data_IF_823634013103
#
_entry.id   IF_823634013103
#
_cell.length_a   1.000
_cell.length_b   1.000
_cell.length_c   1.000
_cell.angle_alpha   90.00
_cell.angle_beta   90.00
_cell.angle_gamma   90.00
#
_symmetry.space_group_name_H-M   'P 1'
#
loop_
_entity.id
_entity.type
_entity.pdbx_description
1 polymer ?
#
# COMPACT_ATOMS: atom_id res chain seq x y z
N UNK A 1 5.59 28.77 -17.72
CA UNK A 1 4.83 29.00 -19.26
C UNK A 1 4.27 27.63 -19.60
N UNK A 2 3.25 27.50 -19.81
CA UNK A 2 2.29 26.43 -20.55
C UNK A 2 2.28 25.79 -21.89
N UNK A 3 2.39 24.69 -22.22
CA UNK A 3 2.27 24.40 -23.38
C UNK A 3 1.77 23.25 -23.76
N UNK A 4 0.77 22.92 -24.75
CA UNK A 4 0.59 21.47 -24.71
C UNK A 4 1.23 20.44 -25.11
N UNK A 5 0.86 19.35 -24.62
CA UNK A 5 1.76 17.78 -24.78
C UNK A 5 2.00 17.50 -26.43
N UNK A 6 1.02 18.44 -27.44
CA UNK A 6 0.99 17.94 -28.72
C UNK A 6 1.59 18.99 -29.50
N UNK A 7 2.15 20.03 -29.31
CA UNK A 7 3.14 20.93 -29.59
C UNK A 7 4.97 19.85 -30.17
N UNK A 8 4.64 20.57 -31.12
CA UNK A 8 5.93 19.71 -31.22
C UNK A 8 7.77 19.85 -30.91
N UNK A 9 7.92 21.31 -30.13
CA UNK A 9 8.31 21.75 -29.38
C UNK A 9 8.21 21.22 -27.77
N UNK A 10 6.99 20.66 -27.32
CA UNK A 10 7.03 20.47 -26.03
C UNK A 10 8.11 19.64 -25.05
N UNK A 11 8.08 18.61 -25.79
CA UNK A 11 9.78 17.80 -25.11
C UNK A 11 10.96 17.97 -24.82
N UNK A 12 11.67 19.19 -26.24
CA UNK A 12 12.26 19.46 -26.05
C UNK A 12 12.62 20.63 -25.09
N UNK A 13 11.42 21.51 -25.16
CA UNK A 13 11.52 22.61 -24.00
C UNK A 13 11.45 22.02 -22.41
N UNK A 14 10.46 20.90 -22.42
CA UNK A 14 11.05 20.45 -21.27
C UNK A 14 11.92 19.71 -20.92
N UNK A 15 12.73 18.79 -22.01
CA UNK A 15 14.30 18.63 -21.25
C UNK A 15 15.56 19.97 -21.47
N UNK A 16 14.86 21.03 -22.06
CA UNK A 16 15.90 21.80 -21.50
C UNK A 16 15.30 22.56 -20.13
N UNK A 17 14.45 22.62 -20.11
CA UNK A 17 13.93 23.60 -18.26
C UNK A 17 14.18 22.47 -17.26
N UNK A 18 14.22 21.18 -17.61
CA UNK A 18 14.94 20.05 -16.37
C UNK A 18 16.19 20.45 -16.21
N UNK A 19 16.90 20.62 -17.49
CA UNK A 19 18.31 20.61 -17.65
C UNK A 19 19.02 21.65 -16.84
N UNK A 20 17.69 23.09 -16.73
CA UNK A 20 18.23 24.47 -15.82
C UNK A 20 18.09 24.21 -14.84
N UNK A 21 17.53 23.09 -14.00
CA UNK A 21 17.28 22.61 -12.59
C UNK A 21 15.79 23.16 -12.39
N UNK A 22 14.67 23.87 -13.25
CA UNK A 22 13.54 24.05 -12.91
C UNK A 22 12.50 23.42 -12.89
N UNK A 23 11.34 23.52 -12.32
CA UNK A 23 10.48 22.99 -11.91
C UNK A 23 9.55 22.67 -13.09
N UNK A 24 8.80 21.26 -13.10
CA UNK A 24 8.15 21.36 -14.46
C UNK A 24 6.99 20.47 -13.90
N UNK A 25 5.85 20.76 -14.75
CA UNK A 25 4.58 19.79 -14.64
C UNK A 25 4.22 19.01 -15.45
N UNK A 26 4.07 18.21 -15.32
CA UNK A 26 4.15 17.08 -16.28
C UNK A 26 2.69 16.13 -16.55
N UNK A 27 2.21 15.36 -17.07
CA UNK A 27 0.71 14.46 -17.07
C UNK A 27 1.40 12.93 -16.92
N UNK A 28 0.92 12.75 -16.18
CA UNK A 28 0.70 11.10 -15.65
C UNK A 28 -0.21 10.04 -15.90
N UNK A 29 -0.39 8.91 -15.93
CA UNK A 29 -1.73 8.68 -15.90
C UNK A 29 -2.65 8.20 -15.14
N UNK A 30 -2.03 8.75 -13.73
CA UNK A 30 -2.70 8.85 -12.26
C UNK A 30 -3.65 10.66 -12.33
N UNK A 31 -2.70 11.46 -12.13
CA UNK A 31 -2.34 12.72 -11.67
C UNK A 31 -1.48 13.90 -12.44
N UNK A 32 -1.37 15.07 -12.26
CA UNK A 32 -0.19 15.82 -12.85
C UNK A 32 0.91 15.49 -11.84
N UNK A 33 2.10 15.44 -12.04
CA UNK A 33 2.80 15.12 -11.65
C UNK A 33 4.22 16.53 -11.10
N UNK A 34 4.90 16.52 -10.21
CA UNK A 34 6.27 17.74 -10.02
C UNK A 34 7.34 16.73 -10.47
N UNK A 35 8.22 17.56 -11.76
CA UNK A 35 9.52 17.27 -11.93
C UNK A 35 10.54 18.28 -12.06
N UNK A 36 11.95 17.58 -11.08
CA UNK A 36 12.77 18.07 -11.49
C UNK A 36 14.09 17.48 -11.99
N UNK A 37 15.29 17.41 -12.22
CA UNK A 37 16.21 16.93 -12.45
C UNK A 37 16.73 15.99 -10.69
N UNK A 38 16.71 14.54 -10.87
CA UNK A 38 17.30 14.21 -9.40
C UNK A 38 18.45 14.48 -8.81
N UNK A 39 19.50 14.48 -9.90
CA UNK A 39 20.97 14.64 -9.36
C UNK A 39 20.95 16.53 -9.77
N UNK A 40 20.35 17.24 -9.58
CA UNK A 40 19.72 18.56 -9.42
C UNK A 40 19.95 18.93 -7.73
N UNK A 41 20.59 19.14 -7.09
CA UNK A 41 20.72 18.89 -5.81
C UNK A 41 19.70 20.56 -5.25
N UNK A 42 20.05 21.83 -5.99
CA UNK A 42 19.01 23.00 -6.37
C UNK A 42 17.73 22.56 -6.56
N UNK A 43 17.42 21.76 -7.80
CA UNK A 43 16.12 21.69 -8.51
C UNK A 43 15.30 20.68 -6.98
N UNK A 44 16.23 20.01 -6.57
CA UNK A 44 15.59 18.92 -5.35
C UNK A 44 15.14 20.22 -3.84
N UNK A 45 15.41 21.19 -4.01
CA UNK A 45 15.49 22.13 -2.86
C UNK A 45 14.11 23.08 -3.49
N UNK A 46 14.06 22.92 -4.40
CA UNK A 46 12.86 24.09 -5.25
C UNK A 46 11.85 23.05 -4.94
N UNK A 47 11.90 21.96 -5.34
CA UNK A 47 10.88 20.89 -5.32
C UNK A 47 10.36 20.39 -3.96
N UNK A 48 11.23 20.70 -2.73
CA UNK A 48 10.57 20.58 -2.01
C UNK A 48 10.14 21.73 -1.04
N UNK A 49 10.59 22.84 -0.88
CA UNK A 49 10.10 23.64 -0.90
C UNK A 49 8.51 23.99 -1.36
N UNK A 50 8.56 23.76 -2.57
CA UNK A 50 7.33 23.68 -3.21
C UNK A 50 5.96 22.40 -2.91
N UNK A 51 6.83 21.83 -1.88
CA UNK A 51 5.95 20.41 -1.58
C UNK A 51 5.67 21.00 -0.08
N UNK A 52 6.72 21.44 0.69
CA UNK A 52 6.26 21.79 2.12
C UNK A 52 6.64 20.31 3.04
N UNK A 53 6.91 20.51 4.25
CA UNK A 53 7.85 19.81 4.91
C UNK A 53 6.69 18.18 5.54
N UNK A 54 5.90 18.27 4.98
CA UNK A 54 4.55 17.06 5.36
C UNK A 54 5.17 15.97 4.38
N UNK A 55 5.42 16.33 3.06
CA UNK A 55 5.39 15.37 2.09
C UNK A 55 7.18 14.91 1.92
N UNK A 56 7.88 14.30 2.29
CA UNK A 56 9.00 13.98 2.12
C UNK A 56 9.37 12.56 1.43
N UNK A 57 7.94 12.06 1.46
CA UNK A 57 8.40 10.37 0.43
C UNK A 57 8.37 10.68 -1.14
N UNK A 58 9.21 11.31 -1.77
CA UNK A 58 9.26 11.37 -2.84
C UNK A 58 10.10 10.27 -3.86
N UNK A 59 9.43 9.82 -4.82
CA UNK A 59 9.96 8.80 -5.72
C UNK A 59 10.49 9.02 -6.83
N UNK A 60 11.52 8.45 -7.51
CA UNK A 60 11.63 8.74 -9.16
C UNK A 60 10.86 8.31 -10.38
N UNK A 61 10.88 8.91 -10.96
CA UNK A 61 10.42 8.34 -12.54
C UNK A 61 11.77 7.95 -13.20
N UNK A 62 11.42 6.94 -14.01
CA UNK A 62 12.26 6.40 -14.85
C UNK A 62 11.32 5.40 -16.15
N UNK A 63 12.01 5.55 -17.02
CA UNK A 63 11.77 4.84 -18.27
C UNK A 63 12.14 3.19 -18.77
N UNK A 64 12.80 2.65 -17.76
CA UNK A 64 13.02 1.43 -18.02
C UNK A 64 13.47 0.43 -16.83
N UNK A 65 13.46 -0.97 -16.29
CA UNK A 65 14.15 -1.24 -15.75
C UNK A 65 15.78 -0.90 -15.74
N UNK A 66 16.29 -0.70 -17.00
CA UNK A 66 17.86 -0.88 -17.33
C UNK A 66 18.57 0.81 -16.33
N UNK A 67 17.98 1.53 -16.68
CA UNK A 67 17.54 2.98 -15.86
C UNK A 67 17.40 2.91 -14.35
N UNK A 68 16.52 1.79 -13.90
CA UNK A 68 16.06 1.48 -12.19
C UNK A 68 17.24 1.21 -11.85
N UNK A 69 17.73 0.25 -12.64
CA UNK A 69 18.80 -0.86 -12.19
C UNK A 69 20.42 0.22 -11.86
N UNK A 70 20.28 1.35 -11.90
CA UNK A 70 21.50 2.43 -12.26
C UNK A 70 21.29 3.21 -10.55
N UNK A 71 19.55 3.13 -10.08
CA UNK A 71 19.77 3.84 -8.85
C UNK A 71 19.77 3.19 -7.61
N UNK A 72 18.61 2.01 -7.77
CA UNK A 72 18.38 0.65 -6.92
C UNK A 72 19.06 -0.64 -7.33
N UNK A 73 18.91 -1.96 -6.34
CA UNK A 73 19.16 -2.93 -5.61
C UNK A 73 18.37 -3.25 -5.97
N UNK A 74 17.69 -4.39 -6.93
CA UNK A 74 16.58 -4.95 -7.43
C UNK A 74 16.96 -6.64 -7.02
N UNK A 75 15.82 -6.74 -5.95
CA UNK A 75 15.80 -8.58 -5.17
C UNK A 75 15.16 -8.81 -6.75
N UNK A 76 14.75 -10.12 -6.23
CA UNK A 76 13.71 -11.03 -7.40
C UNK A 76 12.09 -10.59 -7.34
N UNK A 77 11.61 -10.54 -5.91
CA UNK A 77 9.89 -9.87 -5.94
C UNK A 77 10.27 -8.19 -6.91
N UNK A 78 11.24 -7.45 -6.62
CA UNK A 78 11.21 -5.81 -6.88
C UNK A 78 11.52 -6.51 -8.60
N UNK A 79 11.85 -7.27 -9.06
CA UNK A 79 12.52 -7.43 -10.61
C UNK A 79 10.89 -8.06 -11.61
N UNK A 80 10.14 -9.11 -10.28
CA UNK A 80 8.78 -9.21 -10.98
C UNK A 80 7.94 -8.70 -11.10
N UNK A 81 7.62 -7.42 -9.92
CA UNK A 81 7.26 -6.16 -10.15
C UNK A 81 6.98 -5.53 -11.44
N UNK A 82 8.70 -5.32 -11.94
CA UNK A 82 9.00 -4.72 -12.96
C UNK A 82 8.30 -5.07 -14.53
N UNK A 83 8.61 -6.62 -14.29
CA UNK A 83 8.40 -7.42 -15.73
C UNK A 83 6.96 -7.37 -15.95
N UNK A 84 6.07 -7.07 -14.78
CA UNK A 84 4.68 -8.01 -15.23
C UNK A 84 3.60 -6.60 -15.13
N UNK A 85 3.83 -5.62 -14.11
CA UNK A 85 3.06 -4.39 -14.27
C UNK A 85 3.82 -3.12 -14.33
N UNK A 86 4.82 -2.85 -14.73
CA UNK A 86 5.43 -1.90 -15.27
C UNK A 86 5.78 -1.96 -16.96
N UNK A 87 5.51 -0.83 -17.26
CA UNK A 87 5.42 0.69 -17.45
C UNK A 87 3.30 0.73 -16.63
N UNK A 88 3.14 1.51 -15.31
CA UNK A 88 1.82 1.14 -15.04
C UNK A 88 1.88 2.15 -13.49
N UNK A 89 0.85 2.19 -12.91
CA UNK A 89 0.60 2.47 -11.77
C UNK A 89 0.98 2.20 -10.39
N UNK A 90 2.37 1.78 -10.48
CA UNK A 90 2.88 0.97 -9.57
C UNK A 90 4.69 2.27 -9.00
N UNK A 91 4.53 2.14 -7.72
CA UNK A 91 5.66 2.73 -7.05
C UNK A 91 6.46 1.55 -6.57
N UNK A 92 7.39 0.81 -6.50
CA UNK A 92 8.43 0.07 -6.27
C UNK A 92 9.64 0.31 -5.18
N UNK A 93 9.82 0.49 -4.05
CA UNK A 93 10.38 0.59 -2.88
C UNK A 93 11.66 -0.76 -2.82
N UNK A 94 12.83 -0.38 -3.48
CA UNK A 94 13.90 -0.88 -3.24
C UNK A 94 15.34 -0.32 -2.57
N UNK A 95 16.39 -0.94 -2.56
CA UNK A 95 17.06 -0.45 -1.52
C UNK A 95 18.39 0.32 -2.61
N UNK A 96 18.76 1.90 -2.09
CA UNK A 96 19.58 2.69 -2.81
C UNK A 96 20.50 2.61 -3.42
N UNK A 97 21.13 3.04 -4.31
CA UNK A 97 22.60 2.78 -4.16
C UNK A 97 23.24 4.18 -4.41
N UNK A 98 22.39 4.80 -3.32
CA UNK A 98 23.15 6.30 -2.72
C UNK A 98 23.79 7.19 -3.90
N UNK A 99 22.75 7.07 -5.15
CA UNK A 99 23.49 7.54 -6.59
C UNK A 99 23.01 9.25 -6.37
N UNK A 100 22.28 9.36 -5.85
CA UNK A 100 20.98 10.57 -6.40
C UNK A 100 21.06 11.99 -4.88
N UNK A 101 20.66 12.68 -5.00
CA UNK A 101 20.26 13.80 -3.67
C UNK A 101 19.51 12.64 -2.33
N UNK A 102 20.62 12.68 -0.87
CA UNK A 102 19.83 11.70 0.00
C UNK A 102 18.39 12.16 0.56
N UNK A 103 18.27 13.74 0.18
CA UNK A 103 17.06 13.88 0.52
C UNK A 103 15.80 13.39 -0.10
N UNK A 104 15.88 12.44 -1.44
CA UNK A 104 15.30 11.74 -1.93
C UNK A 104 15.15 10.21 -1.73
N UNK A 105 15.71 10.27 -0.54
CA UNK A 105 15.59 8.60 -0.25
C UNK A 105 15.33 8.54 1.48
N UNK A 106 15.01 7.38 1.67
CA UNK A 106 14.00 7.28 2.76
C UNK A 106 15.40 7.19 4.20
N UNK A 107 14.56 7.58 5.52
CA UNK A 107 15.83 7.25 6.34
C UNK A 107 16.69 6.36 6.58
N UNK A 108 16.12 4.73 6.24
CA UNK A 108 16.21 3.47 5.80
C UNK A 108 17.35 3.12 4.85
N UNK A 109 17.58 4.47 3.51
CA UNK A 109 18.51 3.97 2.54
C UNK A 109 17.78 3.35 1.74
N UNK A 110 16.54 3.37 1.52
CA UNK A 110 15.72 3.07 0.76
C UNK A 110 15.22 3.98 -0.57
N UNK A 111 14.46 4.13 -1.75
CA UNK A 111 14.00 4.70 -2.87
C UNK A 111 13.12 4.13 -3.74
N UNK A 112 11.96 4.94 -3.43
CA UNK A 112 10.91 4.39 -4.50
C UNK A 112 11.22 5.20 -6.02
N UNK A 113 10.83 4.16 -6.76
CA UNK A 113 11.01 4.19 -8.06
C UNK A 113 9.53 3.79 -8.77
N UNK A 114 9.31 4.86 -9.83
CA UNK A 114 7.73 4.58 -10.60
C UNK A 114 8.12 4.64 -11.93
N UNK A 115 7.89 3.92 -12.77
CA UNK A 115 7.79 4.09 -14.48
C UNK A 115 6.61 3.81 -14.95
N UNK A 116 5.89 5.63 -15.27
CA UNK A 116 4.97 5.79 -15.84
C UNK A 116 4.27 5.46 -16.86
N UNK A 117 3.00 5.38 -16.85
CA UNK A 117 2.24 4.44 -18.25
C UNK A 117 2.45 5.88 -19.22
N UNK A 118 2.32 7.05 -19.16
CA UNK A 118 1.63 8.23 -20.21
C UNK A 118 2.58 8.33 -21.04
N UNK A 119 2.56 8.00 -21.89
CA UNK A 119 3.03 8.60 -23.17
C UNK A 119 4.07 9.17 -23.36
N UNK A 120 3.52 10.31 -22.93
CA UNK A 120 4.51 11.92 -22.78
C UNK A 120 5.56 11.46 -21.93
N UNK A 121 5.12 10.89 -20.40
CA UNK A 121 5.92 10.51 -19.44
C UNK A 121 7.24 10.00 -19.96
N UNK A 122 6.48 9.06 -20.59
CA UNK A 122 7.61 7.38 -21.30
C UNK A 122 8.66 9.05 -21.87
N UNK A 123 8.15 9.39 -23.39
CA UNK A 123 8.67 10.02 -24.22
C UNK A 123 9.81 10.74 -23.30
N UNK A 124 9.37 11.60 -22.13
CA UNK A 124 9.85 12.75 -21.41
C UNK A 124 11.31 12.33 -21.14
N UNK A 125 11.01 10.95 -20.19
CA UNK A 125 12.08 10.43 -19.41
C UNK A 125 13.02 9.92 -20.29
N UNK A 126 12.62 8.95 -21.41
CA UNK A 126 13.49 8.75 -22.50
C UNK A 126 14.24 9.78 -23.20
N UNK A 127 13.97 10.34 -23.53
CA UNK A 127 14.47 11.59 -24.12
C UNK A 127 14.89 12.01 -23.52
N UNK A 128 15.65 12.47 -22.05
CA UNK A 128 15.71 13.21 -21.07
C UNK A 128 17.15 12.26 -20.88
N UNK A 129 17.18 10.95 -20.74
CA UNK A 129 17.97 10.05 -20.31
C UNK A 129 18.17 10.12 -18.95
N UNK A 130 17.80 10.74 -17.91
CA UNK A 130 17.72 10.37 -16.35
C UNK A 130 16.74 10.63 -15.80
N UNK A 131 16.85 10.10 -14.55
CA UNK A 131 15.24 9.90 -13.39
C UNK A 131 15.23 11.71 -13.17
N UNK A 132 13.94 11.95 -13.33
CA UNK A 132 12.94 13.16 -12.44
C UNK A 132 12.19 12.67 -11.59
N UNK A 133 11.72 13.59 -10.68
CA UNK A 133 11.14 12.98 -9.52
C UNK A 133 9.26 12.58 -9.87
N UNK A 134 9.12 12.07 -9.30
CA UNK A 134 7.64 11.31 -9.25
C UNK A 134 7.16 11.70 -7.68
N UNK A 135 6.26 12.93 -7.83
CA UNK A 135 5.27 13.30 -6.62
C UNK A 135 4.10 14.38 -7.35
N UNK A 136 2.75 14.02 -6.88
CA UNK A 136 1.70 15.10 -7.53
C UNK A 136 2.13 16.58 -7.24
N UNK A 137 1.85 17.11 -7.99
CA UNK A 137 1.78 18.39 -8.65
C UNK A 137 0.84 19.38 -7.58
N UNK A 138 0.26 18.47 -6.67
CA UNK A 138 -0.32 19.58 -5.33
C UNK A 138 1.01 19.88 -4.39
N UNK A 139 0.35 21.19 -3.53
CA UNK A 139 1.08 21.82 -2.59
C UNK A 139 0.55 20.85 -1.20
N UNK A 140 1.24 20.63 -0.02
CA UNK A 140 1.13 19.83 0.97
C UNK A 140 -0.65 20.14 1.52
N UNK A 141 -1.69 18.66 1.74
CA UNK A 141 -2.73 18.69 1.85
C UNK A 141 -3.50 19.13 1.35
N UNK A 142 -3.18 19.62 -0.11
CA UNK A 142 -4.76 19.84 -0.96
C UNK A 142 -4.52 18.79 -2.53
N UNK A 143 -5.80 18.67 -2.87
CA UNK A 143 -6.37 17.82 -3.95
C UNK A 143 -5.49 17.86 -5.02
N UNK A 144 -4.95 16.55 -5.37
CA UNK A 144 -4.12 16.25 -6.65
C UNK A 144 -5.09 17.15 -7.93
N UNK A 145 -4.20 17.57 -8.83
CA UNK A 145 -4.65 18.68 -9.90
C UNK A 145 -4.51 17.46 -11.19
N UNK A 146 -5.89 16.97 -11.48
CA UNK A 146 -6.10 16.64 -13.31
C UNK A 146 -6.34 17.43 -14.06
N UNK A 147 -5.82 18.95 -13.90
CA UNK A 147 -6.11 19.97 -15.05
C UNK A 147 -5.56 20.86 -14.57
N UNK A 148 -5.24 21.52 -15.62
CA UNK A 148 -4.73 23.15 -15.56
C UNK A 148 -5.78 23.88 -14.63
N UNK A 149 -6.60 23.84 -14.36
CA UNK A 149 -7.74 24.18 -14.17
C UNK A 149 -7.94 24.21 -12.51
N UNK A 150 -7.52 23.08 -11.94
CA UNK A 150 -7.75 22.37 -10.81
C UNK A 150 -6.47 22.69 -10.40
N UNK A 151 -4.94 23.25 -11.13
CA UNK A 151 -3.99 23.31 -10.49
C UNK A 151 -3.82 24.99 -9.97
N UNK A 152 -4.80 25.19 -10.81
CA UNK A 152 -4.73 27.14 -10.84
C UNK A 152 -5.32 27.04 -9.47
N UNK A 153 -6.42 26.59 -9.32
CA UNK A 153 -7.19 26.47 -7.74
C UNK A 153 -6.94 25.89 -6.71
N UNK A 154 -6.16 25.25 -6.65
CA UNK A 154 -6.09 24.47 -5.42
C UNK A 154 -4.22 24.69 -5.27
N UNK A 155 -3.51 25.89 -6.34
CA UNK A 155 -2.17 26.21 -5.65
C UNK A 155 -2.17 27.26 -5.80
N UNK A 156 -1.03 27.93 -4.43
CA UNK A 156 -1.47 29.71 -4.04
C UNK A 156 -0.43 30.16 -5.16
N UNK A 157 -0.63 31.34 -5.77
CA UNK A 157 0.15 31.84 -6.50
C UNK A 157 1.88 31.76 -6.16
N UNK A 158 1.61 32.25 -5.30
CA UNK A 158 3.77 31.98 -4.82
C UNK A 158 4.10 30.88 -5.32
N UNK A 159 3.33 29.93 -5.28
CA UNK A 159 3.83 28.13 -5.35
C UNK A 159 3.51 28.22 -6.84
N UNK A 160 2.47 28.58 -7.47
CA UNK A 160 2.22 27.87 -8.77
C UNK A 160 3.87 29.48 -10.02
N UNK A 161 4.33 30.34 -9.20
CA UNK A 161 5.31 31.20 -9.76
C UNK A 161 6.97 30.70 -9.72
N UNK A 162 6.69 29.43 -8.71
CA UNK A 162 8.13 28.93 -8.99
C UNK A 162 7.94 27.54 -10.30
N UNK A 163 6.80 27.35 -10.71
CA UNK A 163 6.66 26.48 -11.50
C UNK A 163 7.10 27.44 -13.23
N UNK A 164 7.87 26.48 -13.67
CA UNK A 164 9.02 27.41 -15.33
C UNK A 164 8.04 26.85 -16.42
N UNK A 165 7.32 25.45 -16.40
CA UNK A 165 6.48 24.71 -17.32
C UNK A 165 5.20 23.79 -16.88
N UNK A 166 4.56 24.03 -17.51
CA UNK A 166 2.86 23.33 -17.59
C UNK A 166 2.93 22.70 -19.03
N UNK A 167 3.21 21.38 -18.82
CA UNK A 167 2.38 20.83 -19.83
C UNK A 167 1.88 19.82 -19.97
N UNK A 168 0.43 20.63 -20.56
CA UNK A 168 -0.65 20.78 -20.96
C UNK A 168 -1.29 19.80 -21.74
N UNK A 169 -2.12 18.55 -21.06
CA UNK A 169 -2.66 17.10 -21.70
C UNK A 169 -3.89 17.57 -21.72
N UNK A 170 -4.55 18.54 -21.24
CA UNK A 170 -5.90 18.69 -20.35
C UNK A 170 -6.59 18.13 -19.62
N UNK A 171 -7.84 17.51 -19.26
CA UNK A 171 -8.36 16.81 -17.87
C UNK A 171 -7.52 15.10 -18.11
N UNK A 172 -7.11 15.38 -17.05
CA UNK A 172 -6.60 13.89 -17.22
C UNK A 172 -7.83 12.83 -16.65
N UNK A 173 -7.77 11.75 -16.44
CA UNK A 173 -8.57 10.68 -16.26
C UNK A 173 -8.91 10.71 -14.76
N UNK A 174 -9.59 10.90 -13.88
CA UNK A 174 -9.64 10.67 -12.39
C UNK A 174 -9.34 9.31 -12.07
N UNK A 175 -8.02 9.28 -11.72
CA UNK A 175 -7.83 8.04 -11.38
C UNK A 175 -7.32 7.91 -9.85
N UNK A 176 -7.12 7.31 -8.71
CA UNK A 176 -6.61 6.83 -7.52
C UNK A 176 -4.98 6.88 -8.07
N UNK A 177 -4.47 7.56 -6.65
CA UNK A 177 -2.74 7.33 -6.88
C UNK A 177 -1.89 5.98 -7.09
N UNK A 178 -0.92 5.97 -7.88
CA UNK A 178 -0.33 4.58 -7.46
C UNK A 178 0.17 3.97 -6.80
N UNK A 179 0.06 2.67 -6.76
CA UNK A 179 0.30 1.66 -5.66
C UNK A 179 1.68 1.67 -5.01
N UNK A 180 2.08 1.28 -3.74
CA UNK A 180 3.21 1.76 -3.64
C UNK A 180 3.54 0.46 -2.66
N UNK A 181 4.78 -0.32 -3.36
CA UNK A 181 5.04 -1.63 -2.74
C UNK A 181 6.54 -1.58 -2.21
N UNK A 182 6.57 -2.14 -0.99
CA UNK A 182 8.25 -1.92 -0.44
C UNK A 182 8.58 -3.64 -0.55
N UNK A 183 9.51 -3.63 -1.29
CA UNK A 183 10.53 -4.82 -1.47
C UNK A 183 11.43 -5.05 -0.74
N UNK A 184 11.67 -4.54 -0.14
CA UNK A 184 12.82 -4.35 0.58
C UNK A 184 13.09 -5.07 1.82
N UNK A 185 12.16 -6.33 2.18
CA UNK A 185 12.17 -7.14 3.13
C UNK A 185 11.49 -8.43 2.35
N UNK A 186 12.02 -9.17 2.75
CA UNK A 186 11.99 -10.82 2.11
C UNK A 186 10.32 -10.94 1.90
N UNK A 187 9.23 -10.71 2.48
CA UNK A 187 8.05 -10.29 2.09
C UNK A 187 7.74 -9.34 1.95
N UNK A 188 6.94 -9.04 0.73
CA UNK A 188 6.48 -7.42 0.14
C UNK A 188 5.54 -6.73 0.86
N UNK A 189 5.60 -5.54 1.32
CA UNK A 189 4.41 -4.92 1.73
C UNK A 189 3.68 -3.65 0.68
N UNK A 190 2.74 -3.70 0.54
CA UNK A 190 1.69 -2.83 -0.38
C UNK A 190 1.12 -1.04 1.28
N UNK A 191 2.36 -0.14 0.92
CA UNK A 191 2.51 1.11 1.94
C UNK A 191 1.36 1.63 1.32
N UNK A 192 0.51 1.56 0.06
CA UNK A 192 -0.06 2.67 -0.47
C UNK A 192 -0.74 2.28 -1.52
N UNK A 193 -2.50 1.39 -1.18
CA UNK A 193 -3.20 1.24 -2.09
C UNK A 193 -3.54 1.86 -3.16
N UNK A 194 -3.11 1.78 -4.07
CA UNK A 194 -3.55 2.62 -5.85
C UNK A 194 -4.51 1.93 -6.44
N UNK A 195 -4.61 2.42 -7.80
CA UNK A 195 -5.68 1.88 -8.61
C UNK A 195 -5.00 0.32 -9.22
N UNK A 196 -3.98 -0.15 -9.12
CA UNK A 196 -3.21 -1.36 -9.46
C UNK A 196 -3.80 -2.16 -8.31
N UNK A 197 -4.35 -2.60 -7.75
CA UNK A 197 -4.44 -4.19 -7.31
C UNK A 197 -3.60 -5.32 -7.39
N UNK A 198 -2.43 -5.49 -6.84
CA UNK A 198 -1.67 -6.48 -7.01
C UNK A 198 -2.17 -7.55 -6.01
N UNK A 199 -2.79 -8.50 -7.08
CA UNK A 199 -2.35 -10.05 -6.66
C UNK A 199 -2.01 -10.36 -6.15
N UNK A 200 -1.31 -11.73 -5.23
CA UNK A 200 -0.01 -12.56 -5.09
C UNK A 200 0.85 -11.49 -4.04
N UNK A 201 0.80 -10.43 -3.53
CA UNK A 201 1.56 -9.97 -2.51
C UNK A 201 1.34 -10.53 -0.99
N UNK A 202 0.03 -11.11 -0.95
CA UNK A 202 -0.47 -12.22 -0.41
C UNK A 202 0.13 -13.29 -0.38
N UNK A 203 0.99 -13.74 0.77
CA UNK A 203 1.76 -15.02 1.10
C UNK A 203 0.74 -16.02 0.88
N UNK A 204 1.37 -16.39 -0.01
CA UNK A 204 -0.48 -17.84 -0.55
C UNK A 204 0.26 -19.41 -0.16
N UNK A 205 -0.11 -19.55 0.64
CA UNK A 205 -0.03 -21.05 1.16
C UNK A 205 -0.83 -22.23 0.60
N UNK A 206 -0.93 -23.40 0.29
CA UNK A 206 -1.85 -24.09 0.20
C UNK A 206 -1.86 -24.92 1.14
N UNK A 207 -2.75 -25.58 2.00
CA UNK A 207 -2.95 -26.86 2.80
C UNK A 207 -3.28 -27.95 2.41
N UNK A 208 -3.17 -29.28 2.78
CA UNK A 208 -4.09 -29.93 2.30
C UNK A 208 -4.55 -31.15 3.65
N UNK A 209 -4.41 -30.26 4.93
CA UNK A 209 -5.45 -31.22 5.63
C UNK A 209 -6.23 -29.96 6.66
N UNK A 210 -6.57 -30.08 7.88
CA UNK A 210 -7.34 -29.25 9.38
C UNK A 210 -5.41 -29.12 9.81
N UNK A 211 -5.04 -30.19 10.25
CA UNK A 211 -3.64 -29.80 10.15
C UNK A 211 -2.40 -28.57 10.44
N UNK A 212 -2.64 -28.73 9.05
CA UNK A 212 -1.62 -28.02 8.13
C UNK A 212 -2.39 -26.63 8.60
N UNK A 213 -3.39 -26.01 8.37
CA UNK A 213 -4.36 -25.17 7.86
C UNK A 213 -3.61 -24.17 9.58
N UNK A 214 -3.80 -25.13 10.50
CA UNK A 214 -3.72 -24.85 12.32
C UNK A 214 -2.63 -24.73 12.11
N UNK A 215 -1.79 -25.21 11.56
CA UNK A 215 0.52 -24.93 11.31
C UNK A 215 0.41 -23.56 10.65
N UNK A 216 -0.19 -23.32 9.26
CA UNK A 216 0.53 -22.36 9.05
C UNK A 216 -0.39 -21.19 9.63
N UNK A 217 -1.69 -20.94 10.30
CA UNK A 217 -2.39 -20.37 11.21
C UNK A 217 -1.04 -20.00 12.54
N UNK A 218 -0.73 -20.64 13.20
CA UNK A 218 -0.02 -20.61 14.54
C UNK A 218 1.25 -19.83 13.86
N UNK A 219 1.79 -20.33 12.62
CA UNK A 219 3.08 -19.32 11.99
C UNK A 219 2.45 -18.23 11.79
N UNK A 220 1.90 -18.03 11.31
CA UNK A 220 1.34 -16.30 10.71
C UNK A 220 1.31 -15.63 12.32
N UNK A 221 0.24 -16.49 13.31
CA UNK A 221 0.02 -15.51 14.68
C UNK A 221 1.77 -15.50 15.25
N UNK A 222 2.52 -16.17 15.14
CA UNK A 222 3.92 -16.01 15.69
C UNK A 222 4.98 -14.87 15.17
N UNK A 223 4.20 -14.92 13.58
CA UNK A 223 5.26 -13.53 12.73
C UNK A 223 4.30 -11.89 13.22
N UNK A 224 3.32 -12.24 13.93
CA UNK A 224 2.91 -10.93 13.72
C UNK A 224 2.37 -10.53 15.53
N UNK A 225 2.96 -11.50 16.20
CA UNK A 225 2.54 -11.85 18.00
C UNK A 225 3.52 -10.27 18.25
N UNK A 226 4.31 -10.00 18.04
CA UNK A 226 5.23 -8.87 18.63
C UNK A 226 4.22 -7.22 18.36
N UNK A 227 3.52 -6.89 17.46
CA UNK A 227 2.20 -6.08 17.24
C UNK A 227 1.80 -5.85 18.46
N UNK A 228 1.56 -6.89 18.62
CA UNK A 228 0.21 -6.85 19.64
C UNK A 228 0.46 -6.18 21.30
N UNK A 229 2.06 -6.23 21.35
CA UNK A 229 2.74 -4.89 22.95
C UNK A 229 2.34 -3.81 22.53
N UNK A 230 2.21 -3.07 21.32
CA UNK A 230 1.42 -1.64 20.90
C UNK A 230 -0.09 -1.58 20.49
N UNK A 231 -0.74 -2.21 19.87
CA UNK A 231 -1.79 -2.07 19.45
C UNK A 231 -2.51 -3.94 19.79
N UNK A 232 -3.59 -3.44 19.24
CA UNK A 232 -4.70 -4.57 19.12
C UNK A 232 -4.26 -5.26 17.66
N UNK A 233 -4.49 -6.35 17.59
CA UNK A 233 -4.67 -7.25 16.49
C UNK A 233 -5.73 -7.91 15.76
N UNK A 234 -6.15 -7.65 14.78
CA UNK A 234 -7.56 -8.13 13.98
C UNK A 234 -7.15 -8.87 12.89
N UNK A 235 -7.57 -10.19 13.10
CA UNK A 235 -7.23 -11.15 12.43
C UNK A 235 -9.26 -11.61 11.54
N UNK A 236 -9.34 -10.85 10.47
CA UNK A 236 -10.46 -10.51 9.36
C UNK A 236 -10.23 -12.14 8.85
N UNK A 237 -11.10 -12.98 8.63
CA UNK A 237 -11.09 -13.94 7.94
C UNK A 237 -12.45 -14.07 7.25
N UNK A 238 -11.87 -14.51 6.04
CA UNK A 238 -13.16 -14.95 5.01
C UNK A 238 -12.98 -16.13 4.27
N UNK A 239 -14.03 -16.57 3.43
CA UNK A 239 -14.37 -17.65 2.76
C UNK A 239 -15.44 -18.67 2.81
N UNK A 240 -15.65 -19.32 2.21
CA UNK A 240 -16.92 -19.97 1.79
C UNK A 240 -17.37 -20.87 3.44
N UNK A 241 -18.56 -21.43 3.82
CA UNK A 241 -19.03 -21.99 4.89
C UNK A 241 -18.37 -23.45 4.96
N UNK A 242 -17.89 -23.53 5.88
CA UNK A 242 -16.89 -25.14 5.80
C UNK A 242 -15.24 -24.98 5.29
N UNK A 243 -15.21 -23.87 4.95
CA UNK A 243 -14.15 -24.03 4.11
C UNK A 243 -12.63 -23.98 4.90
N UNK A 244 -12.81 -23.78 6.79
CA UNK A 244 -11.72 -23.75 7.41
C UNK A 244 -11.83 -23.19 8.23
N UNK A 245 -11.87 -22.00 8.39
CA UNK A 245 -12.25 -20.70 9.33
C UNK A 245 -11.63 -20.72 10.62
N UNK A 246 -12.34 -21.84 11.29
CA UNK A 246 -12.67 -21.77 12.95
C UNK A 246 -10.99 -22.70 12.58
N UNK A 247 -11.01 -23.97 11.73
CA UNK A 247 -9.63 -24.48 11.97
C UNK A 247 -7.95 -23.25 12.35
N UNK A 248 -8.79 -22.27 11.41
CA UNK A 248 -7.20 -20.99 11.15
C UNK A 248 -7.37 -20.58 12.62
N UNK A 249 -8.57 -20.36 13.43
CA UNK A 249 -8.00 -20.16 14.37
C UNK A 249 -8.49 -20.92 15.86
N UNK A 250 -8.34 -22.22 15.79
CA UNK A 250 -7.38 -22.78 16.66
C UNK A 250 -5.88 -23.58 16.28
N UNK A 251 -5.35 -22.95 15.30
CA UNK A 251 -4.40 -22.90 14.79
C UNK A 251 -3.33 -21.10 15.88
N UNK A 252 -4.31 -20.09 15.74
CA UNK A 252 -4.45 -19.21 16.29
C UNK A 252 -3.79 -19.27 17.78
N UNK A 253 -5.26 -20.30 17.78
CA UNK A 253 -4.85 -20.34 19.92
C UNK A 253 -4.03 -21.71 20.31
N UNK A 254 -3.93 -22.69 19.35
CA UNK A 254 -2.36 -23.44 19.38
C UNK A 254 -1.29 -22.27 19.56
N UNK A 255 -0.77 -21.22 19.08
CA UNK A 255 0.23 -20.47 18.86
C UNK A 255 0.51 -19.73 20.28
N UNK A 256 -0.92 -19.49 20.34
CA UNK A 256 -1.02 -18.37 22.46
C UNK A 256 -1.30 -19.60 23.35
N UNK A 257 -0.66 -20.86 22.97
CA UNK A 257 -0.50 -21.83 24.23
C UNK A 257 -2.02 -21.98 24.82
N UNK A 258 -2.89 -21.87 23.83
CA UNK A 258 -4.15 -22.04 24.46
C UNK A 258 -4.68 -23.65 24.59
N UNK A 259 -5.30 -24.20 25.78
CA UNK A 259 -5.92 -25.50 25.76
C UNK A 259 -6.89 -25.84 25.73
N UNK A 260 -8.00 -24.83 25.62
CA UNK A 260 -9.10 -24.48 25.56
C UNK A 260 -9.87 -25.25 24.22
N UNK A 261 -10.50 -25.92 24.60
CA UNK A 261 -11.34 -26.33 23.01
C UNK A 261 -11.85 -25.15 22.61
N UNK A 262 -11.03 -24.93 21.44
CA UNK A 262 -11.21 -23.86 20.62
C UNK A 262 -12.53 -24.04 19.56
N UNK A 263 -13.78 -23.33 19.14
CA UNK A 263 -14.93 -23.83 18.47
C UNK A 263 -15.43 -22.77 18.08
N UNK A 264 -16.56 -22.82 16.66
CA UNK A 264 -16.85 -21.72 16.80
C UNK A 264 -18.35 -21.26 17.12
N UNK A 265 -18.32 -19.58 17.88
CA UNK A 265 -19.14 -19.36 18.36
C UNK A 265 -20.62 -18.95 17.95
N UNK A 266 -20.69 -19.91 16.66
CA UNK A 266 -21.95 -19.34 15.70
C UNK A 266 -23.27 -19.33 16.47
N UNK A 267 -23.44 -19.61 17.92
CA UNK A 267 -24.56 -19.75 18.68
C UNK A 267 -24.59 -18.39 19.88
N UNK A 268 -22.62 -17.75 20.00
CA UNK A 268 -22.72 -17.45 21.13
C UNK A 268 -22.17 -15.55 20.76
N UNK A 269 -21.96 -15.62 19.39
CA UNK A 269 -21.37 -14.61 18.99
C UNK A 269 -19.82 -14.47 18.84
N UNK A 270 -19.49 -14.86 20.33
CA UNK A 270 -17.93 -14.43 20.63
C UNK A 270 -17.74 -15.29 21.85
N UNK A 271 -16.43 -15.74 21.91
CA UNK A 271 -16.00 -16.24 22.76
C UNK A 271 -14.09 -15.69 23.02
N UNK A 272 -14.31 -16.29 24.71
CA UNK A 272 -13.14 -15.40 24.88
C UNK A 272 -11.86 -16.65 25.66
N UNK A 273 -10.57 -16.54 25.22
CA UNK A 273 -9.45 -17.19 25.29
C UNK A 273 -8.59 -15.94 25.97
N UNK A 274 -8.56 -16.18 27.47
CA UNK A 274 -7.05 -15.87 28.14
C UNK A 274 -6.05 -16.67 27.55
N UNK A 275 -4.55 -15.97 27.34
CA UNK A 275 -3.87 -16.64 27.04
C UNK A 275 -2.17 -16.27 27.81
N UNK A 276 -1.56 -16.44 27.91
CA UNK A 276 -0.12 -16.41 28.70
C UNK A 276 1.31 -16.78 27.93
N UNK A 277 2.05 -16.63 27.15
CA UNK A 277 3.19 -17.18 26.33
C UNK A 277 4.68 -16.30 27.76
N UNK A 278 5.81 -17.17 27.25
CA UNK A 278 6.91 -16.88 27.59
C UNK A 278 6.90 -15.10 27.90
N UNK A 279 6.91 -14.35 26.45
CA UNK A 279 6.62 -12.86 26.02
C UNK A 279 5.70 -12.22 25.70
N UNK A 280 4.37 -12.45 25.97
CA UNK A 280 2.88 -11.98 25.78
C UNK A 280 2.20 -12.54 26.49
N UNK A 281 1.09 -12.00 27.03
CA UNK A 281 -0.06 -12.48 27.62
C UNK A 281 -1.23 -11.22 26.99
N UNK A 282 -2.61 -11.78 27.31
CA UNK A 282 -3.56 -10.97 26.98
C UNK A 282 -4.72 -11.81 26.84
N UNK A 283 -6.38 -11.82 25.82
CA UNK A 283 -7.23 -12.31 25.09
C UNK A 283 -7.06 -12.55 23.84
N UNK A 284 -7.54 -14.03 23.19
CA UNK A 284 -7.91 -13.70 21.83
C UNK A 284 -9.62 -13.87 21.63
N UNK A 285 -10.01 -13.06 21.04
CA UNK A 285 -11.56 -12.91 21.10
C UNK A 285 -11.88 -13.86 19.74
N UNK A 286 -12.89 -14.77 19.63
CA UNK A 286 -13.88 -15.15 18.68
C UNK A 286 -14.59 -14.92 17.96
N UNK A 287 -14.63 -14.36 16.89
CA UNK A 287 -15.86 -13.62 16.68
C UNK A 287 -16.44 -14.36 15.74
N UNK A 288 -17.79 -14.98 15.49
CA UNK A 288 -18.57 -15.28 14.42
C UNK A 288 -19.35 -14.09 13.96
N UNK A 289 -19.35 -13.61 12.96
CA UNK A 289 -20.23 -12.64 12.18
C UNK A 289 -21.63 -12.70 11.44
N UNK A 290 -21.68 -14.47 10.88
CA UNK A 290 -22.68 -14.49 10.47
C UNK A 290 -24.09 -14.41 10.25
N UNK A 291 -24.67 -14.36 11.59
CA UNK A 291 -25.96 -13.73 11.83
C UNK A 291 -26.02 -12.54 11.77
N UNK A 292 -25.30 -11.46 11.76
CA UNK A 292 -25.58 -9.99 11.36
C UNK A 292 -26.20 -10.19 10.41
N UNK A 293 -27.23 -9.34 10.82
CA UNK A 293 -28.10 -9.06 10.32
C UNK A 293 -27.57 -7.59 9.37
N UNK A 294 -27.15 -6.51 10.31
CA UNK A 294 -26.53 -5.52 10.40
C UNK A 294 -25.40 -5.00 10.49
N UNK A 295 -24.01 -4.68 10.13
CA UNK A 295 -23.02 -4.07 10.26
C UNK A 295 -22.69 -3.68 11.30
N UNK A 296 -23.98 -2.77 12.08
CA UNK A 296 -24.02 -2.15 13.17
C UNK A 296 -24.11 -2.57 14.50
N UNK A 297 -24.80 -3.71 14.06
CA UNK A 297 -24.85 -5.24 15.40
C UNK A 297 -23.33 -5.21 16.01
N UNK A 298 -22.01 -5.34 15.36
CA UNK A 298 -21.00 -5.41 16.05
C UNK A 298 -20.21 -4.61 17.51
N UNK A 299 -21.26 -3.56 16.56
CA UNK A 299 -20.50 -2.29 17.64
C UNK A 299 -21.62 -2.52 18.70
N UNK A 300 -23.31 -2.33 18.39
CA UNK A 300 -24.19 -2.29 19.21
C UNK A 300 -24.54 -3.92 20.46
N UNK A 301 -24.06 -4.88 19.58
CA UNK A 301 -24.07 -5.91 20.65
C UNK A 301 -22.74 -6.46 21.26
N UNK A 302 -21.89 -6.48 19.90
CA UNK A 302 -20.27 -7.00 20.54
C UNK A 302 -19.86 -6.09 21.18
N UNK A 303 -19.43 -5.03 21.01
CA UNK A 303 -18.84 -3.67 21.42
C UNK A 303 -17.06 -3.78 21.34
N UNK A 304 -17.16 -4.08 20.01
CA UNK A 304 -15.49 -3.99 19.79
C UNK A 304 -14.87 -2.88 19.84
N UNK A 305 -15.21 -1.78 19.79
CA UNK A 305 -14.17 -0.85 20.29
C UNK A 305 -13.83 -1.01 21.76
N UNK A 306 -14.59 -1.86 22.94
CA UNK A 306 -13.77 -2.58 23.89
C UNK A 306 -12.77 -3.42 23.75
N UNK A 307 -13.03 -4.01 22.73
CA UNK A 307 -11.86 -5.00 22.74
C UNK A 307 -10.97 -5.09 21.99
N UNK A 308 -10.86 -3.72 21.86
CA UNK A 308 -9.39 -3.45 20.82
C UNK A 308 -8.36 -3.15 21.72
N UNK A 309 -8.09 -3.56 22.97
CA UNK A 309 -6.84 -2.77 23.69
C UNK A 309 -5.32 -3.38 23.36
N UNK A 310 -4.52 -2.88 23.18
CA UNK A 310 -2.63 -3.24 23.45
C UNK A 310 -2.76 -4.68 24.13
N UNK A 311 -2.36 -5.49 23.26
CA UNK A 311 -2.39 -7.32 24.03
C UNK A 311 -3.36 -8.03 23.34
N UNK A 312 -4.70 -7.45 22.44
CA UNK A 312 -5.57 -8.07 22.80
C UNK A 312 -5.38 -9.04 21.25
N UNK A 313 -5.59 -10.01 20.92
CA UNK A 313 -6.26 -10.22 19.56
C UNK A 313 -7.52 -10.91 19.05
N UNK A 314 -7.98 -10.21 17.64
CA UNK A 314 -9.27 -10.26 18.02
C UNK A 314 -9.62 -11.22 16.33
N UNK A 315 -10.10 -12.38 16.36
CA UNK A 315 -10.39 -13.34 15.14
C UNK A 315 -11.99 -13.56 14.62
N UNK A 316 -11.91 -12.79 13.52
CA UNK A 316 -13.43 -12.22 13.38
C UNK A 316 -13.79 -13.33 12.09
N UNK A 317 -14.64 -14.15 11.98
CA UNK A 317 -15.12 -15.17 10.75
C UNK A 317 -16.08 -14.27 10.32
N UNK A 318 -16.27 -14.10 9.05
CA UNK A 318 -17.11 -13.46 8.43
C UNK A 318 -16.87 -11.94 7.93
N UNK A 319 -15.43 -12.00 8.23
CA UNK A 319 -15.39 -10.44 8.68
C UNK A 319 -16.00 -9.59 7.28
N UNK A 320 -16.11 -9.89 6.29
CA UNK A 320 -17.12 -9.02 5.03
C UNK A 320 -18.42 -8.41 5.57
N UNK A 321 -18.98 -9.14 6.29
CA UNK A 321 -20.11 -8.43 7.10
C UNK A 321 -19.81 -7.74 8.21
N UNK A 322 -18.30 -7.53 8.82
CA UNK A 322 -18.14 -6.32 9.31
C UNK A 322 -17.24 -4.89 8.35
N UNK A 323 -17.28 -5.29 7.24
CA UNK A 323 -16.48 -4.31 6.19
C UNK A 323 -16.49 -3.06 6.82
N UNK A 324 -17.48 -2.43 6.95
CA UNK A 324 -17.90 -0.76 7.51
C UNK A 324 -17.35 -0.77 8.64
N UNK A 325 -17.57 -1.33 9.71
CA UNK A 325 -16.90 -1.16 11.20
C UNK A 325 -14.97 -1.36 10.88
N UNK A 326 -14.61 -2.50 10.23
CA UNK A 326 -13.28 -2.67 10.09
C UNK A 326 -12.85 -1.37 9.22
N UNK A 327 -13.16 -1.14 8.15
CA UNK A 327 -12.70 0.15 7.53
C UNK A 327 -12.57 1.15 8.42
N UNK A 328 -13.32 1.21 9.42
CA UNK A 328 -13.10 2.97 10.22
C UNK A 328 -12.24 2.25 11.45
N UNK A 329 -11.77 1.23 11.50
CA UNK A 329 -10.30 0.80 12.35
C UNK A 329 -8.75 1.02 11.42
N UNK A 330 -8.98 0.56 10.61
CA UNK A 330 -7.87 0.67 9.30
C UNK A 330 -6.59 1.65 9.24
N UNK A 331 -6.80 2.34 9.84
CA UNK A 331 -5.78 3.73 10.00
C UNK A 331 -5.02 3.46 11.46
N UNK A 332 -5.50 2.88 12.39
CA UNK A 332 -5.09 2.97 13.63
C UNK A 332 -5.08 1.76 14.07
N UNK A 333 -5.59 0.68 13.51
CA UNK A 333 -5.17 -1.07 13.59
C UNK A 333 -4.89 -1.94 13.20
N UNK A 334 -3.63 -2.30 12.96
CA UNK A 334 -3.07 -3.76 12.37
C UNK A 334 -4.58 -4.98 12.31
N UNK A 335 -5.21 -4.69 11.39
CA UNK A 335 -5.97 -5.76 10.70
C UNK A 335 -5.47 -6.39 9.17
N UNK A 336 -5.16 -7.86 9.85
CA UNK A 336 -4.71 -9.17 8.62
C UNK A 336 -6.05 -9.83 8.03
N UNK A 337 -6.22 -9.59 7.08
CA UNK A 337 -7.40 -9.91 6.14
C UNK A 337 -6.62 -11.19 6.06
N UNK A 338 -7.53 -12.71 6.50
CA UNK A 338 -7.02 -14.20 5.71
C UNK A 338 -8.16 -14.54 4.68
N UNK A 339 -7.95 -14.48 3.63
CA UNK A 339 -9.01 -15.51 2.54
C UNK A 339 -8.58 -16.77 2.24
N UNK A 340 -9.46 -18.14 2.76
CA UNK A 340 -9.45 -19.20 2.86
C UNK A 340 -10.17 -19.65 1.57
N UNK A 341 -9.71 -19.95 0.50
CA UNK A 341 -10.84 -21.14 -0.46
C UNK A 341 -10.37 -22.45 -0.56
N UNK A 342 -11.87 -23.11 -1.05
CA UNK A 342 -11.84 -24.50 -1.01
C UNK A 342 -10.90 -24.42 -2.76
N UNK A 343 -10.31 -25.27 -2.84
CA UNK A 343 -9.48 -26.13 -3.52
C UNK A 343 -9.99 -27.48 -4.53
N UNK A 344 -10.61 -28.55 -2.93
CA UNK A 344 -11.05 -29.73 -3.01
C UNK A 344 -11.22 -30.42 -1.79
N UNK A 345 -11.85 -31.33 -1.52
CA UNK A 345 -11.76 -31.67 -0.28
C UNK A 345 -11.10 -31.68 1.05
N UNK A 346 -9.81 -31.90 0.40
CA UNK A 346 -8.85 -31.67 1.18
C UNK A 346 -7.66 -30.65 1.16
N UNK A 347 -7.62 -29.81 -0.05
CA UNK A 347 -6.81 -28.87 -0.02
C UNK A 347 -7.52 -27.77 0.13
N UNK A 348 -7.04 -26.59 0.93
CA UNK A 348 -6.99 -25.06 0.64
C UNK A 348 -6.31 -24.37 0.78
N UNK A 349 -6.10 -23.00 -0.03
CA UNK A 349 -5.91 -22.05 -0.60
C UNK A 349 -5.76 -21.19 0.35
N UNK A 350 -4.95 -20.68 1.46
CA UNK A 350 -5.03 -19.74 2.28
C UNK A 350 -4.08 -18.20 1.52
N UNK A 351 -4.63 -17.23 1.63
CA UNK A 351 -3.64 -15.72 1.16
C UNK A 351 -4.27 -15.02 2.38
N UNK A 352 -2.81 -14.12 2.64
CA UNK A 352 -3.43 -13.35 4.02
C UNK A 352 -2.27 -11.74 3.86
N UNK A 353 -2.91 -10.64 4.25
CA UNK A 353 -2.74 -9.64 3.79
C UNK A 353 -2.84 -8.36 5.19
N UNK A 354 -2.42 -7.48 5.34
CA UNK A 354 -2.24 -6.70 5.63
C UNK A 354 -3.48 -5.56 4.97
N UNK A 355 -4.64 -5.68 4.67
CA UNK A 355 -5.60 -4.51 4.18
C UNK A 355 -6.84 -4.31 4.27
N UNK A 356 -7.41 -4.04 4.51
CA UNK A 356 -9.67 -3.47 4.41
C UNK A 356 -9.95 -4.12 2.43
N UNK A 357 -10.17 -5.09 2.21
CA UNK A 357 -10.30 -5.15 0.91
C UNK A 357 -11.94 -4.22 0.96
N UNK A 358 -12.03 -4.30 -0.60
CA UNK A 358 -13.73 -3.74 -1.01
C UNK A 358 -13.80 -5.02 -0.98
N UNK A 359 -15.11 -5.23 -0.42
CA UNK A 359 -15.83 -6.31 -0.01
C UNK A 359 -17.17 -6.18 -0.97
N UNK A 360 -16.89 -6.78 -2.57
CA UNK A 360 -17.87 -6.86 -2.81
C UNK A 360 -18.93 -8.21 -2.54
#
# INVERSE_FOLDING_TARGET
QIISISDPHALKLACDTLSAGQLVIYPTETCYGLAVDCHIPQAVSHLLEYKGDRHRQISIAVDSLSMAKKYVSLNAIAHNLYEHFLPGPITVISESLHSLDSRLESVDGTLGVRFPAHPFAQSLIGTYGKPITATSANTSGKKEPYSLADWHKYTTVGKQAMVSLFLDAGHLIDRPTSTVVDTTLNDPQVLRQGTLIIPDLSPTITTHSSTETQDVAAKITKQYLALTRRFPLILALQGDLGVGKTQFVKGVASALGISLNVNSPTYTLMKEYPYTTTKYSGILYHLDTWRLADPTELESTLHLSKLLVPSSIVAIEWAGKAQALLHSYQNDIPILVINIKEINEQERLITYAFSTPEWD
#
